data_IF_826493842103
#
_entry.id   IF_826493842103
#
_cell.length_a   1.000
_cell.length_b   1.000
_cell.length_c   1.000
_cell.angle_alpha   90.00
_cell.angle_beta   90.00
_cell.angle_gamma   90.00
#
_symmetry.space_group_name_H-M   'P 1'
#
loop_
_entity.id
_entity.type
_entity.pdbx_description
1 polymer ?
#
# COMPACT_ATOMS: atom_id res chain seq x y z
N UNK A 1 -12.63 15.48 -16.49
CA UNK A 1 -11.84 14.20 -15.66
C UNK A 1 -11.30 14.99 -13.78
N UNK A 2 -11.29 13.90 -13.58
CA UNK A 2 -11.61 14.41 -11.43
C UNK A 2 -10.69 13.22 -10.79
N UNK A 3 -10.10 13.98 -10.13
CA UNK A 3 -9.58 13.61 -8.93
C UNK A 3 -9.88 12.37 -7.97
N UNK A 4 -9.71 10.94 -7.98
CA UNK A 4 -10.05 9.52 -7.61
C UNK A 4 -9.95 9.31 -6.19
N UNK A 5 -10.43 9.24 -5.60
CA UNK A 5 -10.70 8.96 -4.19
C UNK A 5 -9.34 7.48 -4.37
N UNK A 6 -8.05 7.58 -3.04
CA UNK A 6 -7.21 6.41 -2.64
C UNK A 6 -8.14 5.08 -2.69
N UNK A 7 -9.20 5.10 -2.43
CA UNK A 7 -9.45 3.18 -2.84
C UNK A 7 -10.41 3.03 -4.11
N UNK A 8 -10.78 4.75 -4.67
CA UNK A 8 -10.83 3.83 -6.03
C UNK A 8 -9.45 3.50 -6.78
N UNK A 9 -8.75 4.36 -6.99
CA UNK A 9 -7.25 3.75 -7.42
C UNK A 9 -6.90 2.61 -6.44
N UNK A 10 -6.73 2.25 -5.47
CA UNK A 10 -6.72 1.13 -4.64
C UNK A 10 -7.24 -0.66 -5.67
N UNK A 11 -9.06 -0.17 -6.05
CA UNK A 11 -9.66 -1.16 -6.54
C UNK A 11 -9.15 -1.35 -7.71
N UNK A 12 -8.90 -0.34 -8.64
CA UNK A 12 -8.39 -0.65 -9.55
C UNK A 12 -6.82 -1.16 -10.16
N UNK A 13 -5.72 -1.27 -9.14
CA UNK A 13 -4.94 -1.61 -9.28
C UNK A 13 -4.87 -3.22 -8.76
N UNK A 14 -6.02 -3.73 -7.93
CA UNK A 14 -6.44 -4.64 -7.17
C UNK A 14 -7.32 -5.43 -9.12
N UNK A 15 -8.20 -4.49 -9.57
CA UNK A 15 -8.02 -5.06 -11.14
C UNK A 15 -7.16 -5.75 -12.29
N UNK A 16 -6.14 -4.29 -12.15
CA UNK A 16 -4.81 -4.85 -12.83
C UNK A 16 -3.79 -6.32 -12.32
N UNK A 17 -4.27 -6.53 -11.19
CA UNK A 17 -3.89 -7.76 -10.86
C UNK A 17 -2.38 -7.76 -9.53
N UNK A 18 -2.37 -6.37 -9.05
CA UNK A 18 -1.58 -6.26 -8.10
C UNK A 18 -2.14 -7.14 -6.59
N UNK A 19 -0.91 -7.74 -5.92
CA UNK A 19 -1.16 -8.00 -4.70
C UNK A 19 -2.01 -6.85 -3.70
N UNK A 20 -2.42 -7.58 -2.58
CA UNK A 20 -3.13 -6.34 -2.44
C UNK A 20 -2.25 -5.44 -1.11
N UNK A 21 -1.27 -5.73 -0.78
CA UNK A 21 0.03 -5.31 0.06
C UNK A 21 0.91 -3.98 -1.12
N UNK A 22 1.03 -4.48 -2.20
CA UNK A 22 1.83 -3.51 -3.20
C UNK A 22 0.71 -2.97 -4.10
N UNK A 23 -1.05 -3.30 -3.84
CA UNK A 23 -1.52 -1.70 -4.49
C UNK A 23 -1.83 -0.93 -3.69
N UNK A 24 -1.39 -0.75 -1.81
CA UNK A 24 -1.48 0.16 -0.92
C UNK A 24 -0.70 0.84 -1.16
N UNK A 25 0.82 -0.04 -1.25
CA UNK A 25 2.10 1.00 -1.46
C UNK A 25 1.91 1.69 -2.92
N UNK A 26 1.29 1.42 -3.94
CA UNK A 26 1.24 2.18 -5.02
C UNK A 26 0.23 2.72 -5.37
N UNK A 27 -1.01 2.46 -4.39
CA UNK A 27 -1.91 4.22 -4.09
C UNK A 27 -1.65 5.43 -3.63
N UNK A 28 -0.44 5.06 -2.34
CA UNK A 28 0.20 5.73 -2.21
C UNK A 28 1.40 6.74 -2.75
N UNK A 29 1.49 5.79 -3.60
CA UNK A 29 2.72 6.45 -4.87
C UNK A 29 2.03 7.08 -5.57
N UNK A 30 1.33 6.93 -5.98
CA UNK A 30 0.06 7.63 -6.62
C UNK A 30 -0.41 9.35 -6.19
N UNK A 31 -1.05 9.14 -4.77
CA UNK A 31 -0.71 10.19 -4.19
C UNK A 31 0.15 11.06 -3.78
N UNK A 32 0.88 10.81 -3.98
CA UNK A 32 2.38 11.62 -3.85
C UNK A 32 2.68 12.39 -5.53
N UNK A 33 2.38 11.65 -6.74
CA UNK A 33 2.97 11.38 -7.60
C UNK A 33 1.91 12.57 -8.36
N UNK A 34 0.46 12.58 -8.03
CA UNK A 34 -0.59 13.08 -8.97
C UNK A 34 -1.44 13.95 -8.04
N UNK A 35 -1.83 13.28 -6.51
CA UNK A 35 -2.62 13.78 -5.54
C UNK A 35 -4.36 13.06 -6.01
N UNK A 36 -3.74 11.49 -6.87
CA UNK A 36 -4.78 10.85 -7.26
C UNK A 36 -5.50 11.62 -8.62
N UNK A 37 -4.72 12.69 -9.39
CA UNK A 37 -5.54 13.16 -10.41
C UNK A 37 -5.34 12.39 -11.71
N UNK A 38 -6.70 11.75 -12.24
CA UNK A 38 -6.80 10.67 -13.05
C UNK A 38 -5.98 11.61 -14.77
N UNK A 39 -5.90 13.12 -14.48
CA UNK A 39 -6.29 13.54 -15.61
C UNK A 39 -4.43 14.77 -15.53
N UNK A 40 -3.70 14.05 -14.34
CA UNK A 40 -2.46 15.00 -13.60
C UNK A 40 -1.70 14.78 -14.99
N UNK A 41 -1.19 16.12 -15.84
CA UNK A 41 0.31 15.95 -16.92
C UNK A 41 1.30 16.37 -16.16
N UNK A 42 2.30 15.57 -16.00
CA UNK A 42 3.60 16.37 -15.52
C UNK A 42 4.74 15.89 -16.89
N UNK A 43 5.86 16.73 -16.32
CA UNK A 43 7.15 16.35 -17.09
C UNK A 43 6.88 17.39 -18.69
N UNK A 44 6.18 18.04 -18.67
CA UNK A 44 6.02 18.54 -20.47
C UNK A 44 7.00 19.84 -20.83
N UNK A 45 7.98 19.87 -20.20
CA UNK A 45 8.80 20.17 -20.51
C UNK A 45 10.49 19.44 -21.16
N UNK A 46 10.23 18.18 -20.14
CA UNK A 46 10.90 17.21 -20.56
C UNK A 46 10.84 16.16 -21.93
N UNK A 47 9.79 16.46 -23.00
CA UNK A 47 9.27 15.83 -23.60
C UNK A 47 10.60 16.17 -24.97
N UNK A 48 10.63 14.86 -25.57
CA UNK A 48 11.46 15.00 -26.95
C UNK A 48 11.23 14.35 -28.15
N UNK A 49 11.59 14.17 -28.63
CA UNK A 49 11.43 13.05 -30.02
C UNK A 49 10.80 11.41 -29.66
N UNK A 50 11.62 11.08 -28.33
CA UNK A 50 10.94 9.75 -27.98
C UNK A 50 9.78 9.71 -26.72
N UNK A 51 10.03 10.81 -26.19
CA UNK A 51 9.06 10.77 -24.79
C UNK A 51 8.21 11.52 -24.95
N UNK A 52 6.86 11.44 -24.45
CA UNK A 52 5.70 12.27 -24.46
C UNK A 52 5.34 12.47 -22.86
N UNK A 53 4.70 12.88 -22.41
CA UNK A 53 4.61 13.95 -21.06
C UNK A 53 4.46 12.76 -19.95
N UNK A 54 3.97 12.95 -19.04
CA UNK A 54 3.96 11.80 -17.65
C UNK A 54 2.56 12.26 -17.76
N UNK A 55 1.41 10.62 -17.43
CA UNK A 55 0.48 11.27 -17.66
C UNK A 55 -0.19 10.11 -16.43
N UNK A 56 -1.44 10.50 -15.86
CA UNK A 56 -2.89 10.43 -14.91
C UNK A 56 -1.76 9.83 -13.61
N UNK A 57 -3.07 8.97 -12.94
CA UNK A 57 -2.46 8.98 -11.56
C UNK A 57 -1.31 8.78 -10.83
N UNK A 58 -0.72 7.73 -12.15
CA UNK A 58 0.59 7.14 -11.58
C UNK A 58 2.01 7.88 -12.03
N UNK A 59 1.72 8.96 -13.11
CA UNK A 59 1.95 9.37 -13.70
C UNK A 59 2.99 9.20 -14.69
N UNK A 60 2.71 7.99 -15.57
CA UNK A 60 3.47 7.41 -16.44
C UNK A 60 3.78 7.98 -17.69
N UNK A 61 5.44 7.61 -17.87
CA UNK A 61 6.21 8.34 -18.90
C UNK A 61 5.28 7.89 -20.03
N UNK A 62 5.09 8.52 -21.02
CA UNK A 62 4.62 8.30 -22.49
C UNK A 62 5.76 8.01 -23.36
N UNK A 63 5.60 7.28 -24.41
CA UNK A 63 6.35 7.20 -25.66
C UNK A 63 5.59 7.40 -26.63
N UNK A 64 6.43 8.11 -27.60
CA UNK A 64 6.05 9.00 -28.80
C UNK A 64 5.72 8.03 -29.75
N UNK A 65 6.27 6.93 -29.80
CA UNK A 65 6.29 5.88 -30.27
C UNK A 65 5.14 5.05 -30.36
N UNK A 66 4.87 5.12 -29.13
CA UNK A 66 3.59 4.43 -28.52
C UNK A 66 2.06 4.55 -28.96
N UNK A 67 1.63 6.09 -29.38
CA UNK A 67 0.80 6.61 -28.98
C UNK A 67 0.06 5.63 -30.45
N UNK A 68 -1.64 5.67 -29.70
CA UNK A 68 -2.17 4.99 -31.06
C UNK A 68 -2.33 3.47 -31.10
N UNK A 69 -1.24 3.07 -30.20
CA UNK A 69 -1.19 1.36 -29.85
C UNK A 69 -1.91 0.51 -28.80
N UNK A 70 -2.11 0.71 -27.85
CA UNK A 70 -2.77 0.32 -27.27
C UNK A 70 -1.93 -0.20 -25.95
N UNK A 71 -0.52 0.25 -25.58
CA UNK A 71 0.53 -0.33 -25.01
C UNK A 71 0.24 0.50 -23.74
N UNK A 72 1.34 0.14 -22.32
CA UNK A 72 0.84 0.30 -21.12
C UNK A 72 1.53 2.34 -21.31
N UNK A 73 2.31 2.38 -22.09
CA UNK A 73 3.31 3.89 -22.18
C UNK A 73 2.36 4.43 -23.59
N UNK A 74 1.61 4.52 -24.09
CA UNK A 74 0.33 4.75 -25.17
C UNK A 74 -0.76 5.70 -24.61
N UNK A 75 -0.36 7.31 -24.55
CA UNK A 75 -1.28 8.39 -23.98
C UNK A 75 -2.84 8.35 -24.57
N UNK A 76 -2.75 7.78 -25.75
CA UNK A 76 -4.37 7.52 -26.13
C UNK A 76 -4.79 6.84 -25.37
N UNK A 77 -4.23 5.36 -24.44
CA UNK A 77 -4.73 4.26 -23.87
C UNK A 77 -5.09 5.16 -22.25
N UNK A 78 -4.28 5.37 -22.36
CA UNK A 78 -4.26 6.18 -20.60
C UNK A 78 -5.19 6.92 -20.60
N UNK A 79 -5.61 7.86 -21.43
CA UNK A 79 -6.51 9.22 -21.46
C UNK A 79 -7.67 8.85 -20.94
N UNK A 80 -7.78 9.21 -19.35
CA UNK A 80 -9.18 8.96 -18.80
C UNK A 80 -9.55 7.82 -18.54
N UNK A 81 -8.84 6.66 -19.04
CA UNK A 81 -8.70 5.46 -18.48
C UNK A 81 -8.28 4.82 -17.44
N UNK A 82 -8.96 4.95 -15.61
CA UNK A 82 -7.90 4.69 -14.53
C UNK A 82 -7.58 3.32 -14.41
N UNK A 83 -8.68 2.02 -15.13
CA UNK A 83 -7.70 0.78 -15.48
C UNK A 83 -7.02 0.51 -16.16
N UNK A 84 -6.57 1.07 -17.55
CA UNK A 84 -5.44 1.49 -18.45
C UNK A 84 -4.26 1.75 -17.62
N UNK A 85 -3.93 2.96 -16.69
CA UNK A 85 -3.31 3.38 -15.52
C UNK A 85 -3.03 2.42 -14.84
N UNK A 86 -3.81 1.89 -14.42
CA UNK A 86 -3.46 0.83 -13.35
C UNK A 86 -3.09 -0.48 -14.14
N UNK A 87 -3.21 -1.25 -14.92
CA UNK A 87 -2.56 -1.88 -15.98
C UNK A 87 -0.95 -1.36 -16.17
N UNK A 88 -0.78 -0.36 -16.66
CA UNK A 88 0.73 0.05 -17.19
C UNK A 88 1.69 0.31 -15.94
N UNK A 89 0.71 0.55 -14.64
CA UNK A 89 1.41 0.62 -13.50
C UNK A 89 1.82 -0.86 -13.20
N UNK A 90 1.35 -1.82 -13.29
CA UNK A 90 1.51 -3.26 -12.66
C UNK A 90 2.12 -3.44 -13.99
N UNK A 91 2.33 -2.95 -15.19
CA UNK A 91 3.70 -3.98 -16.19
C UNK A 91 4.84 -3.20 -15.76
N UNK A 92 4.62 -1.81 -15.29
CA UNK A 92 6.18 -0.89 -15.41
C UNK A 92 6.73 -1.31 -13.86
N UNK A 93 6.11 -1.55 -12.88
CA UNK A 93 6.55 -2.39 -11.64
C UNK A 93 6.71 -3.82 -11.42
N UNK A 94 6.99 -4.30 -12.59
CA UNK A 94 7.22 -5.75 -12.48
C UNK A 94 6.33 -6.23 -11.67
N UNK A 95 5.04 -6.32 -12.03
CA UNK A 95 3.87 -7.26 -11.54
C UNK A 95 3.73 -6.49 -9.82
N UNK A 96 3.97 -5.67 -9.32
CA UNK A 96 4.51 -4.97 -8.30
C UNK A 96 4.89 -5.22 -7.49
N UNK A 97 6.14 -5.94 -8.01
CA UNK A 97 7.49 -6.15 -7.19
C UNK A 97 8.56 -4.97 -7.43
N UNK A 98 8.57 -4.26 -8.10
CA UNK A 98 9.73 -3.38 -7.57
C UNK A 98 8.78 -1.58 -8.01
N UNK A 99 9.10 -0.90 -7.48
CA UNK A 99 8.41 0.55 -7.59
C UNK A 99 9.43 1.84 -6.91
N UNK A 100 10.90 0.93 -7.83
CA UNK A 100 11.85 1.82 -7.86
C UNK A 100 12.06 3.23 -9.52
N UNK A 101 10.97 2.57 -10.58
CA UNK A 101 11.17 4.10 -11.54
C UNK A 101 10.16 5.09 -11.04
N UNK A 102 9.38 5.03 -9.91
CA UNK A 102 8.65 6.15 -9.06
C UNK A 102 9.69 7.03 -8.32
N UNK A 103 10.29 7.84 -8.60
CA UNK A 103 10.86 9.32 -7.39
C UNK A 103 10.08 9.03 -5.96
N UNK A 104 8.87 8.85 -6.14
CA UNK A 104 8.14 9.19 -4.76
C UNK A 104 8.15 7.91 -4.27
N UNK A 105 8.23 6.74 -4.70
CA UNK A 105 9.31 5.70 -3.69
C UNK A 105 10.29 5.63 -3.14
N UNK A 106 11.31 6.02 -3.49
CA UNK A 106 12.59 6.11 -3.16
C UNK A 106 13.52 7.11 -2.67
N UNK A 107 12.62 8.18 -2.73
CA UNK A 107 12.72 9.23 -1.71
C UNK A 107 11.98 9.17 -0.87
N UNK A 108 10.80 7.79 -0.31
CA UNK A 108 9.65 7.88 0.66
C UNK A 108 9.16 8.94 0.74
N UNK A 109 8.75 9.61 0.06
CA UNK A 109 7.26 10.41 -0.13
C UNK A 109 6.06 9.44 -0.31
N UNK A 110 6.02 8.79 -0.78
CA UNK A 110 4.63 7.65 -0.22
C UNK A 110 4.32 7.55 0.91
N UNK A 111 5.43 7.52 1.88
CA UNK A 111 4.53 7.28 3.46
C UNK A 111 3.68 8.23 3.88
N UNK A 112 4.32 9.35 3.54
CA UNK A 112 3.16 10.42 3.57
C UNK A 112 1.56 10.35 3.25
N UNK A 113 1.62 9.74 2.22
CA UNK A 113 0.28 8.93 2.07
C UNK A 113 -0.60 7.44 2.53
N UNK A 114 0.57 6.88 3.21
CA UNK A 114 0.07 5.52 3.49
C UNK A 114 -1.32 6.03 4.75
N UNK A 115 -1.22 6.89 5.31
CA UNK A 115 -2.22 6.58 6.41
C UNK A 115 -3.87 7.17 5.80
N UNK A 116 -3.77 8.08 4.37
CA UNK A 116 -4.96 8.10 4.11
C UNK A 116 -4.99 7.02 3.02
N UNK A 117 -4.34 5.88 2.63
CA UNK A 117 -4.79 5.09 2.18
C UNK A 117 -5.25 3.71 2.77
N UNK A 118 -4.33 3.69 4.01
CA UNK A 118 -5.10 2.38 4.78
C UNK A 118 -6.29 3.23 5.65
N UNK A 119 -6.66 4.39 5.93
CA UNK A 119 -8.34 5.00 6.25
C UNK A 119 -8.70 4.43 5.19
N UNK A 120 -8.77 5.11 3.99
CA UNK A 120 -9.84 4.67 2.71
C UNK A 120 -10.03 2.97 2.75
N UNK A 121 -8.98 2.09 2.66
CA UNK A 121 -9.45 1.03 2.17
C UNK A 121 -9.21 -0.23 3.23
N UNK A 122 -9.41 0.47 4.58
CA UNK A 122 -9.74 -0.68 5.88
C UNK A 122 -9.04 -1.41 6.00
N UNK A 123 -7.21 -1.78 5.62
CA UNK A 123 -6.37 -2.15 5.91
C UNK A 123 -6.03 -2.35 7.46
N UNK A 124 -5.86 -1.43 8.11
CA UNK A 124 -5.52 -1.46 9.10
C UNK A 124 -6.82 -1.92 10.31
N UNK A 125 -7.73 -2.37 10.06
CA UNK A 125 -8.79 -3.08 10.36
C UNK A 125 -8.56 -4.47 10.53
N UNK A 126 -8.44 -4.63 9.18
CA UNK A 126 -7.99 -6.15 8.39
C UNK A 126 -6.98 -6.65 9.19
N UNK A 127 -5.94 -5.92 9.15
CA UNK A 127 -4.75 -6.66 10.09
C UNK A 127 -5.09 -7.14 11.45
N UNK A 128 -5.28 -5.76 11.73
CA UNK A 128 -6.01 -6.11 13.41
C UNK A 128 -6.48 -7.08 13.58
N UNK A 129 -7.68 -7.62 12.60
CA UNK A 129 -9.04 -8.43 12.64
C UNK A 129 -7.91 -9.87 12.46
N UNK A 130 -7.52 -9.81 11.86
CA UNK A 130 -6.87 -11.22 11.15
C UNK A 130 -5.78 -11.71 12.85
N UNK A 131 -4.91 -10.80 12.76
CA UNK A 131 -3.88 -11.01 14.09
C UNK A 131 -4.76 -11.35 15.46
N UNK A 132 -5.95 -10.37 15.87
CA UNK A 132 -6.61 -10.90 16.76
C UNK A 132 -7.33 -11.99 17.17
N UNK A 133 -7.87 -12.52 15.59
CA UNK A 133 -8.50 -13.89 15.79
C UNK A 133 -7.27 -14.90 15.53
N UNK A 134 -5.95 -14.93 15.55
CA UNK A 134 -4.82 -15.85 15.51
C UNK A 134 -4.47 -15.95 17.16
N UNK A 135 -5.09 -15.00 17.78
CA UNK A 135 -4.62 -14.91 19.63
C UNK A 135 -5.82 -15.69 20.22
N UNK A 136 -5.93 -16.94 20.46
CA UNK A 136 -6.56 -17.24 21.49
C UNK A 136 -6.39 -16.61 22.45
N UNK A 137 -7.79 -16.52 23.52
CA UNK A 137 -7.81 -16.00 24.71
C UNK A 137 -7.19 -15.00 24.90
N UNK A 138 -6.57 -13.70 24.47
CA UNK A 138 -6.73 -12.28 24.11
C UNK A 138 -8.22 -11.65 23.96
N UNK A 139 -8.74 -10.63 25.44
CA UNK A 139 -9.54 -10.18 25.38
C UNK A 139 -9.26 -8.87 25.19
N UNK A 140 -9.50 -8.53 23.56
CA UNK A 140 -8.62 -7.24 22.67
C UNK A 140 -9.80 -7.19 21.85
N UNK A 141 -10.29 -5.94 21.53
CA UNK A 141 -11.40 -5.78 20.30
C UNK A 141 -10.29 -4.73 19.54
N UNK A 142 -11.24 -4.86 17.99
CA UNK A 142 -10.67 -3.89 17.01
C UNK A 142 -10.91 -2.65 17.59
N UNK A 143 -11.57 -2.35 18.35
CA UNK A 143 -12.46 -0.95 19.16
C UNK A 143 -11.14 -0.42 19.88
N UNK A 144 -10.47 -1.46 20.69
CA UNK A 144 -9.51 -1.37 21.54
C UNK A 144 -8.27 -0.65 21.54
N UNK A 145 -8.19 -1.42 20.32
CA UNK A 145 -6.82 -0.78 19.56
C UNK A 145 -7.17 0.47 18.98
N UNK A 146 -8.14 0.33 18.05
CA UNK A 146 -8.39 1.92 17.00
C UNK A 146 -8.99 2.97 18.08
N UNK A 147 -9.67 2.56 19.60
CA UNK A 147 -9.85 3.36 20.34
C UNK A 147 -8.31 4.49 21.03
N UNK A 148 -7.50 3.57 21.11
CA UNK A 148 -6.43 4.19 21.86
C UNK A 148 -5.30 5.28 20.86
N UNK A 149 -5.78 4.90 19.72
CA UNK A 149 -5.16 5.82 18.97
C UNK A 149 -5.16 6.99 17.77
N UNK A 150 -6.77 7.47 19.20
CA UNK A 150 -7.73 8.97 18.45
C UNK A 150 -6.65 9.97 19.49
N UNK A 151 -5.75 9.84 20.41
CA UNK A 151 -5.07 10.70 21.25
C UNK A 151 -3.85 10.73 21.12
N UNK A 152 -3.03 10.19 19.55
CA UNK A 152 -1.72 10.35 19.95
C UNK A 152 -1.42 10.25 18.33
N UNK A 153 -1.01 11.21 17.04
CA UNK A 153 -0.48 11.97 16.08
C UNK A 153 0.59 10.95 16.31
N UNK A 154 1.01 10.04 15.18
CA UNK A 154 2.53 9.52 14.68
C UNK A 154 3.12 8.04 15.66
N UNK A 155 2.34 7.05 15.77
CA UNK A 155 3.59 6.16 15.44
C UNK A 155 2.63 4.63 15.32
N UNK A 156 1.99 4.70 14.01
CA UNK A 156 1.32 3.54 13.74
C UNK A 156 2.31 2.27 13.47
N UNK A 157 3.46 2.82 12.54
CA UNK A 157 3.99 1.55 12.48
C UNK A 157 5.20 0.86 13.76
N UNK A 158 5.43 1.90 14.35
CA UNK A 158 6.26 1.38 15.59
C UNK A 158 5.21 0.72 16.58
N UNK A 159 3.83 0.84 16.86
CA UNK A 159 2.69 0.04 17.47
C UNK A 159 2.48 -1.64 16.95
N UNK A 160 2.31 -1.41 15.34
CA UNK A 160 2.40 -2.82 15.11
C UNK A 160 3.88 -3.47 14.91
N UNK A 161 4.91 -3.30 14.59
CA UNK A 161 5.81 -3.95 15.22
C UNK A 161 6.47 -3.87 16.45
N UNK A 162 6.24 -3.15 16.99
CA UNK A 162 6.15 -3.11 18.89
C UNK A 162 4.84 -3.93 19.78
N UNK A 163 4.30 -4.24 19.10
CA UNK A 163 2.81 -4.93 19.74
C UNK A 163 3.27 -6.81 18.96
N UNK A 164 3.45 -6.74 17.76
CA UNK A 164 3.83 -8.13 17.25
C UNK A 164 5.47 -8.55 18.04
N UNK A 165 6.10 -7.98 18.82
CA UNK A 165 7.28 -7.97 19.36
C UNK A 165 7.11 -8.11 20.83
N UNK A 166 5.94 -7.78 21.36
CA UNK A 166 5.55 -7.65 23.05
C UNK A 166 4.43 -9.08 22.54
N UNK A 167 4.15 -9.16 21.92
CA UNK A 167 2.81 -10.40 21.52
C UNK A 167 4.26 -12.30 21.43
N UNK A 168 4.82 -11.64 20.95
CA UNK A 168 6.45 -13.17 20.48
C UNK A 168 6.70 -13.06 21.74
N UNK A 169 7.06 -11.89 22.24
CA UNK A 169 7.24 -11.99 23.71
C UNK A 169 6.88 -12.81 24.96
N UNK A 170 5.34 -12.53 24.83
CA UNK A 170 4.29 -13.04 25.84
C UNK A 170 3.72 -14.73 25.90
N UNK A 171 3.61 -14.63 24.48
CA UNK A 171 3.71 -16.53 23.35
C UNK A 171 5.31 -17.23 23.82
N UNK A 172 6.51 -16.91 23.63
CA UNK A 172 7.33 -17.38 24.12
C UNK A 172 7.71 -17.89 26.06
N UNK A 173 7.53 -16.48 26.89
CA UNK A 173 7.41 -16.75 28.22
C UNK A 173 6.10 -17.43 28.81
N UNK A 174 5.05 -17.51 28.06
CA UNK A 174 3.70 -18.87 28.75
C UNK A 174 4.53 -19.67 28.51
N UNK A 175 4.95 -20.06 26.67
CA UNK A 175 5.19 -21.53 26.94
C UNK A 175 6.87 -22.03 27.71
N UNK A 176 7.47 -21.02 28.10
CA UNK A 176 8.51 -21.36 29.22
C UNK A 176 7.53 -21.52 30.34
N UNK A 177 6.90 -21.17 31.07
CA UNK A 177 6.18 -21.21 32.05
C UNK A 177 5.58 -22.17 31.96
N UNK A 178 4.85 -22.82 31.06
CA UNK A 178 3.68 -24.20 31.04
C UNK A 178 5.53 -25.29 30.56
N UNK A 179 6.06 -24.51 29.90
CA UNK A 179 7.21 -26.15 30.30
C UNK A 179 7.79 -26.40 31.48
N UNK A 180 8.02 -25.54 32.05
CA UNK A 180 8.77 -25.28 33.80
C UNK A 180 7.75 -26.22 34.52
N UNK A 181 5.81 -25.97 34.31
CA UNK A 181 5.18 -26.60 35.43
C UNK A 181 5.38 -28.00 34.99
N UNK A 182 4.94 -28.45 33.63
CA UNK A 182 5.07 -30.01 33.34
C UNK A 182 6.40 -30.63 33.84
N UNK A 183 8.04 -29.79 33.74
CA UNK A 183 8.74 -30.47 34.59
C UNK A 183 9.17 -30.42 35.45
N UNK A 184 7.96 -29.83 36.75
CA UNK A 184 7.96 -29.84 38.07
C UNK A 184 7.35 -30.93 38.47
N UNK A 185 6.30 -31.41 37.49
CA UNK A 185 5.25 -32.40 38.04
C UNK A 185 5.76 -33.68 37.46
N UNK A 186 6.64 -33.58 36.66
CA UNK A 186 7.49 -34.95 36.17
C UNK A 186 8.33 -35.62 37.42
N UNK A 187 8.55 -34.75 38.33
CA UNK A 187 9.68 -35.12 39.04
C UNK A 187 8.70 -36.48 40.31
N UNK A 188 9.41 -36.92 40.49
CA UNK A 188 9.37 -38.10 41.37
C UNK A 188 9.27 -37.93 42.71
#
# INVERSE_FOLDING_TARGET
MARRTPAEVYRALLGAGFPPQAAVTMTAIAGGESGWDDAAVGDTRLQNATWGPSYGVFQVRTLKSETGKGTARDIMELTGDLGAQARAAWEISQHGADFTPWTVYTSGRYKDFLGQVSGAVGVVGDVIGDLVDKIPGADITVGDVLGGARGVAVEVVAVVFGLALVVAGLAKSSGLIRRRADEVEALP
#
